data_IF_635706099031
#
_entry.id   IF_635706099031
#
_cell.length_a   1.000
_cell.length_b   1.000
_cell.length_c   1.000
_cell.angle_alpha   90.00
_cell.angle_beta   90.00
_cell.angle_gamma   90.00
#
_symmetry.space_group_name_H-M   'P 1'
#
loop_
_entity.id
_entity.type
_entity.pdbx_description
1 polymer ?
#
# COMPACT_ATOMS: atom_id res chain seq x y z
N UNK A 1 -4.99 -6.12 -5.12
CA UNK A 1 -5.70 -5.12 -5.32
C UNK A 1 -6.59 -4.83 -5.37
N UNK A 2 -7.48 -5.35 -6.37
CA UNK A 2 -9.13 -5.25 -6.79
C UNK A 2 -9.85 -6.00 -5.90
N UNK A 3 -9.30 -6.42 -4.76
CA UNK A 3 -9.91 -7.40 -3.58
C UNK A 3 -10.45 -6.37 -2.55
N UNK A 4 -9.55 -4.81 -3.11
CA UNK A 4 -9.06 -3.69 -1.67
C UNK A 4 -8.12 -4.19 -0.53
N UNK A 5 -7.84 -5.17 -0.52
CA UNK A 5 -6.58 -5.57 0.37
C UNK A 5 -5.18 -5.48 0.05
N UNK A 6 -4.88 -3.82 -0.33
CA UNK A 6 -3.67 -3.13 -0.46
C UNK A 6 -2.38 -3.58 0.46
N UNK A 7 -2.62 -3.67 2.24
CA UNK A 7 -1.53 -4.00 2.53
C UNK A 7 -0.57 -5.41 1.93
N UNK A 8 -1.69 -6.03 2.05
CA UNK A 8 -1.16 -7.63 1.47
C UNK A 8 -0.47 -8.02 0.02
N UNK A 9 -1.33 -6.69 -0.48
CA UNK A 9 -0.66 -6.72 -1.56
C UNK A 9 0.60 -5.96 -2.20
N UNK A 10 0.92 -5.13 -1.02
CA UNK A 10 1.81 -4.40 -1.14
C UNK A 10 3.09 -5.67 -0.52
N UNK A 11 2.73 -6.59 1.05
CA UNK A 11 3.40 -6.94 1.19
C UNK A 11 4.25 -8.09 -0.11
N UNK A 12 3.30 -8.57 -0.65
CA UNK A 12 3.37 -10.07 -1.53
C UNK A 12 4.60 -8.86 -2.35
N UNK A 13 4.28 -8.18 -3.26
CA UNK A 13 5.07 -7.62 -4.39
C UNK A 13 6.24 -7.23 -3.68
N UNK A 14 6.71 -6.61 -2.30
CA UNK A 14 7.64 -6.33 -1.82
C UNK A 14 8.49 -7.47 -1.85
N UNK A 15 8.04 -9.07 -0.96
CA UNK A 15 8.58 -10.01 -1.36
C UNK A 15 9.68 -10.73 -2.51
N UNK A 16 8.35 -10.67 -3.47
CA UNK A 16 8.44 -11.16 -4.96
C UNK A 16 9.84 -10.00 -5.51
N UNK A 17 9.53 -8.57 -5.66
CA UNK A 17 10.44 -7.94 -6.19
C UNK A 17 11.67 -8.38 -5.37
N UNK A 18 12.15 -7.79 -4.22
CA UNK A 18 13.52 -8.09 -3.03
C UNK A 18 13.86 -9.68 -3.84
N UNK A 19 13.21 -10.72 -4.20
CA UNK A 19 13.50 -11.87 -4.64
C UNK A 19 14.39 -11.76 -5.89
N UNK A 20 13.51 -11.09 -6.76
CA UNK A 20 14.20 -11.13 -8.11
C UNK A 20 15.36 -10.15 -8.32
N UNK A 21 15.28 -8.95 -7.19
CA UNK A 21 16.61 -8.33 -7.13
C UNK A 21 17.52 -9.46 -6.60
N UNK A 22 17.56 -10.13 -5.53
CA UNK A 22 18.97 -11.23 -5.36
C UNK A 22 18.82 -11.76 -6.34
N UNK A 23 17.95 -12.27 -7.46
CA UNK A 23 18.20 -13.46 -8.38
C UNK A 23 18.47 -13.04 -9.52
N UNK A 24 18.92 -12.01 -9.63
CA UNK A 24 19.02 -11.10 -11.23
C UNK A 24 20.10 -11.48 -11.81
N UNK A 25 21.29 -12.04 -11.14
CA UNK A 25 22.75 -12.54 -11.76
C UNK A 25 22.38 -14.00 -12.36
N UNK A 26 21.19 -15.03 -11.30
CA UNK A 26 21.67 -16.35 -11.81
C UNK A 26 20.77 -16.41 -12.52
N UNK A 27 19.94 -15.31 -13.33
CA UNK A 27 18.84 -15.55 -14.49
C UNK A 27 19.54 -15.43 -15.85
N UNK A 28 20.74 -14.42 -16.10
CA UNK A 28 21.50 -14.82 -17.28
C UNK A 28 21.36 -15.45 -18.09
N UNK A 29 21.64 -17.06 -17.97
CA UNK A 29 21.53 -17.55 -18.79
C UNK A 29 20.44 -18.50 -20.00
N UNK A 30 19.24 -17.57 -20.13
CA UNK A 30 17.70 -18.24 -20.39
C UNK A 30 17.49 -16.90 -20.94
N UNK A 31 17.58 -16.55 -22.52
CA UNK A 31 17.34 -14.95 -23.29
C UNK A 31 15.86 -14.90 -23.11
N UNK A 32 15.12 -15.86 -23.37
CA UNK A 32 13.84 -15.49 -23.54
C UNK A 32 12.71 -15.51 -22.67
N UNK A 33 12.97 -15.97 -21.46
CA UNK A 33 12.16 -16.37 -20.16
C UNK A 33 12.46 -14.35 -19.74
N UNK A 34 13.95 -14.11 -19.87
CA UNK A 34 14.23 -12.33 -19.01
C UNK A 34 13.44 -11.52 -19.35
N UNK A 35 13.45 -11.51 -20.69
CA UNK A 35 12.40 -9.96 -21.00
C UNK A 35 11.26 -10.35 -20.72
N UNK A 36 10.47 -11.81 -20.49
CA UNK A 36 9.03 -11.89 -19.78
C UNK A 36 8.99 -11.08 -18.74
N UNK A 37 9.85 -12.26 -17.61
CA UNK A 37 10.35 -11.64 -16.13
C UNK A 37 10.27 -10.35 -16.38
N UNK A 38 11.39 -9.70 -16.80
CA UNK A 38 11.60 -8.08 -16.65
C UNK A 38 10.52 -6.78 -17.32
N UNK A 39 9.86 -7.54 -17.91
CA UNK A 39 8.57 -6.57 -18.71
C UNK A 39 7.44 -6.54 -17.11
N UNK A 40 7.22 -8.01 -16.71
CA UNK A 40 6.55 -8.30 -15.70
C UNK A 40 7.32 -7.68 -14.13
N UNK A 41 7.97 -7.90 -13.98
CA UNK A 41 9.05 -6.59 -12.97
C UNK A 41 8.69 -5.35 -13.02
N UNK A 42 8.49 -4.69 -14.02
CA UNK A 42 8.04 -3.15 -14.79
C UNK A 42 6.62 -2.93 -13.81
N UNK A 43 6.13 -3.89 -14.80
CA UNK A 43 4.27 -3.98 -14.06
C UNK A 43 3.99 -3.97 -12.67
N UNK A 44 5.07 -4.66 -11.86
CA UNK A 44 4.98 -4.92 -10.68
C UNK A 44 5.19 -3.46 -9.83
N UNK A 45 6.09 -3.23 -10.50
CA UNK A 45 6.54 -1.80 -9.81
C UNK A 45 5.64 -0.95 -10.10
N UNK A 46 5.19 -0.90 -10.88
CA UNK A 46 4.08 0.31 -11.01
C UNK A 46 2.95 0.05 -10.61
N UNK A 47 2.33 -1.40 -10.22
CA UNK A 47 1.04 -1.69 -9.71
C UNK A 47 1.32 -1.48 -7.78
N UNK A 48 2.86 -1.49 -7.79
CA UNK A 48 3.10 -1.06 -6.05
C UNK A 48 3.37 0.34 -6.10
N UNK A 49 3.63 1.61 -7.42
CA UNK A 49 3.63 2.75 -7.23
C UNK A 49 2.12 3.07 -6.64
N UNK A 50 0.72 2.54 -7.27
CA UNK A 50 -0.50 2.57 -7.38
C UNK A 50 -0.76 2.13 -5.82
N UNK A 51 -0.54 1.35 -5.44
CA UNK A 51 -0.80 0.53 -4.18
C UNK A 51 0.09 1.36 -2.91
N UNK A 52 1.25 2.02 -3.04
CA UNK A 52 1.86 3.20 -2.19
C UNK A 52 0.64 4.31 -1.85
N UNK A 53 0.43 4.86 -3.79
CA UNK A 53 -0.61 5.99 -3.54
C UNK A 53 -1.33 6.24 -2.55
N UNK A 54 -2.26 5.00 -2.71
CA UNK A 54 -3.32 4.89 -2.23
C UNK A 54 -3.44 4.08 -0.74
N UNK A 55 -2.18 3.84 -0.74
CA UNK A 55 -2.17 3.52 1.02
C UNK A 55 -0.55 3.30 1.37
N UNK A 56 -0.31 4.45 2.14
CA UNK A 56 0.71 4.65 2.15
C UNK A 56 1.42 3.58 3.63
N UNK A 57 2.47 3.05 2.83
CA UNK A 57 2.94 1.83 4.18
C UNK A 57 4.61 1.84 3.94
N UNK A 58 4.82 1.70 5.34
CA UNK A 58 6.23 1.45 5.09
C UNK A 58 6.91 0.52 4.32
N UNK A 59 7.60 0.42 3.18
CA UNK A 59 8.47 -1.00 2.60
C UNK A 59 10.00 -0.65 3.11
N UNK A 60 10.58 -1.68 2.39
CA UNK A 60 12.12 -1.67 2.72
C UNK A 60 12.50 -0.81 1.48
N UNK A 61 14.36 -0.54 2.32
CA UNK A 61 14.66 0.97 1.70
C UNK A 61 15.17 0.42 0.01
N UNK A 62 15.58 -1.13 -0.16
CA UNK A 62 16.01 -0.84 -1.44
C UNK A 62 14.75 -0.50 -2.32
N UNK A 63 13.53 -1.07 -2.27
CA UNK A 63 12.41 -1.03 -2.64
C UNK A 63 12.44 0.27 -2.68
N UNK A 64 12.35 1.40 -2.33
CA UNK A 64 12.23 2.39 -1.85
C UNK A 64 12.82 3.54 -2.75
N UNK A 65 14.27 2.81 -3.09
CA UNK A 65 15.49 3.55 -4.02
C UNK A 65 15.08 3.32 -5.24
N UNK A 66 14.62 2.45 -5.66
CA UNK A 66 14.17 1.71 -7.15
C UNK A 66 12.90 2.95 -7.49
N UNK A 67 11.78 2.78 -6.56
CA UNK A 67 11.09 3.95 -6.39
C UNK A 67 11.39 5.26 -6.86
N UNK A 68 12.21 5.36 -6.15
CA UNK A 68 12.47 7.26 -6.46
C UNK A 68 13.12 7.30 -7.74
N UNK A 69 13.87 6.58 -8.52
CA UNK A 69 14.21 6.29 -9.69
C UNK A 69 13.01 6.83 -10.71
N UNK A 70 13.83 7.56 -11.69
CA UNK A 70 12.71 7.84 -13.10
C UNK A 70 12.65 6.68 -13.26
N UNK A 71 11.62 6.20 -14.43
CA UNK A 71 10.36 6.89 -14.15
C UNK A 71 8.81 7.12 -13.23
N UNK A 72 9.53 5.71 -12.32
CA UNK A 72 8.24 5.72 -11.40
C UNK A 72 8.01 6.69 -10.12
N UNK A 73 8.85 7.75 -9.92
CA UNK A 73 9.18 8.75 -8.75
C UNK A 73 8.24 10.25 -9.93
N UNK A 74 7.80 10.49 -11.39
CA UNK A 74 7.09 11.21 -11.59
C UNK A 74 5.68 10.61 -11.81
N UNK A 75 5.57 9.42 -11.58
CA UNK A 75 4.23 8.93 -12.01
C UNK A 75 3.25 8.74 -10.83
N UNK A 76 4.59 8.26 -9.90
CA UNK A 76 3.99 8.81 -8.42
C UNK A 76 3.79 10.28 -8.12
N UNK A 77 4.31 11.14 -8.08
CA UNK A 77 4.36 12.33 -8.06
C UNK A 77 2.75 13.20 -8.75
N UNK A 78 2.45 12.44 -9.90
CA UNK A 78 1.37 12.72 -10.44
C UNK A 78 -0.08 12.40 -9.90
N UNK A 79 0.38 11.28 -9.39
CA UNK A 79 -0.90 10.22 -9.06
C UNK A 79 -1.34 10.80 -6.99
N UNK A 80 -0.06 11.42 -6.68
CA UNK A 80 -0.08 12.02 -5.21
C UNK A 80 -1.24 13.50 -5.87
N UNK A 81 -0.74 13.72 -6.75
CA UNK A 81 -1.72 15.14 -6.62
C UNK A 81 -3.26 15.06 -7.24
N UNK A 82 -3.53 14.00 -7.57
CA UNK A 82 -4.75 13.41 -7.62
C UNK A 82 -5.00 13.54 -9.82
N UNK A 83 -4.28 13.37 -10.58
CA UNK A 83 -4.33 13.26 -11.58
C UNK A 83 -4.71 11.84 -12.31
N UNK A 84 -6.28 11.61 -12.50
CA UNK A 84 -6.99 10.34 -12.47
C UNK A 84 -6.43 9.61 -14.04
N UNK A 85 -5.82 10.53 -15.10
CA UNK A 85 -5.86 9.81 -16.49
C UNK A 85 -4.33 9.18 -16.20
N UNK A 86 -3.32 9.71 -15.35
CA UNK A 86 -1.68 8.21 -14.59
C UNK A 86 -2.27 7.20 -14.03
N UNK A 87 -3.35 7.30 -13.27
CA UNK A 87 -3.88 5.90 -12.51
C UNK A 87 -4.53 4.99 -14.16
N UNK A 88 -4.85 5.58 -14.59
CA UNK A 88 -5.70 4.62 -16.13
C UNK A 88 -4.84 4.29 -16.89
N UNK A 89 -4.04 4.98 -17.17
CA UNK A 89 -2.54 4.77 -17.73
C UNK A 89 -1.52 3.81 -17.68
N UNK A 90 -1.47 3.78 -15.67
CA UNK A 90 -1.37 2.71 -14.93
C UNK A 90 -1.43 1.91 -14.88
N UNK A 91 -2.59 1.52 -14.44
CA UNK A 91 -3.86 0.51 -14.48
C UNK A 91 -3.91 -0.22 -15.50
N UNK A 92 -3.94 0.07 -16.73
CA UNK A 92 -3.61 -0.31 -18.48
C UNK A 92 -2.73 -1.01 -18.39
N UNK A 93 -1.58 -0.49 -18.62
CA UNK A 93 -0.27 -0.91 -18.49
C UNK A 93 0.02 -2.21 -17.57
N UNK A 94 -0.23 -2.41 -16.43
CA UNK A 94 -0.08 -2.87 -15.45
C UNK A 94 -0.52 -4.57 -15.02
N UNK A 95 -1.89 -4.23 -15.84
CA UNK A 95 -3.22 -5.09 -15.26
C UNK A 95 -2.92 -6.32 -16.65
N UNK A 96 -3.48 -7.59 -16.00
CA UNK A 96 -3.40 -8.96 -16.51
C UNK A 96 -4.48 -8.71 -17.75
N UNK A 97 -4.34 -9.06 -18.98
CA UNK A 97 -5.47 -8.98 -19.71
C UNK A 97 -6.81 -9.74 -19.21
N UNK A 98 -7.56 -8.61 -18.77
CA UNK A 98 -8.83 -9.43 -18.49
C UNK A 98 -9.73 -10.61 -19.90
N UNK A 99 -10.11 -11.46 -19.50
CA UNK A 99 -10.28 -12.64 -20.74
C UNK A 99 -12.15 -11.94 -20.15
N UNK A 100 -12.61 -11.94 -21.25
CA UNK A 100 -13.67 -12.02 -21.55
C UNK A 100 -14.53 -13.45 -21.81
N UNK A 101 -15.36 -13.54 -20.71
CA UNK A 101 -15.65 -14.90 -21.12
C UNK A 101 -16.76 -15.83 -22.12
N UNK A 102 -17.10 -15.11 -22.78
CA UNK A 102 -17.87 -15.07 -24.47
C UNK A 102 -16.89 -15.02 -25.32
N UNK A 103 -17.28 -16.23 -25.99
CA UNK A 103 -16.66 -16.27 -27.61
C UNK A 103 -17.29 -15.18 -28.64
N UNK A 104 -16.52 -14.36 -29.24
CA UNK A 104 -16.76 -13.47 -29.78
C UNK A 104 -17.87 -14.33 -30.95
N UNK A 105 -18.49 -13.54 -31.11
CA UNK A 105 -19.93 -13.73 -32.23
C UNK A 105 -19.26 -13.33 -33.47
N UNK A 106 -19.61 -14.61 -34.82
CA UNK A 106 -19.06 -14.19 -36.07
C UNK A 106 -19.31 -12.82 -36.69
N UNK A 107 -20.53 -12.70 -36.27
CA UNK A 107 -21.18 -10.92 -36.85
C UNK A 107 -20.76 -10.19 -36.35
N UNK A 108 -19.86 -10.03 -34.92
CA UNK A 108 -20.02 -8.46 -34.45
C UNK A 108 -18.78 -8.36 -34.57
N UNK A 109 -17.77 -8.44 -35.33
CA UNK A 109 -16.45 -8.44 -35.33
C UNK A 109 -16.80 -6.16 -35.33
N UNK A 110 -17.50 -6.02 -35.56
CA UNK A 110 -17.44 -4.27 -35.73
C UNK A 110 -17.07 -3.52 -33.80
N UNK A 111 -17.66 -4.20 -32.81
CA UNK A 111 -17.37 -4.15 -31.82
C UNK A 111 -16.38 -4.22 -30.81
N UNK A 112 -15.67 -3.58 -30.19
CA UNK A 112 -14.34 -3.73 -29.80
C UNK A 112 -14.88 -4.39 -27.76
N UNK A 113 -15.03 -5.55 -28.46
CA UNK A 113 -16.39 -6.22 -27.16
C UNK A 113 -14.69 -6.27 -26.33
N UNK A 114 -13.58 -6.77 -26.80
CA UNK A 114 -11.87 -7.10 -26.00
C UNK A 114 -11.80 -6.24 -25.15
N UNK A 115 -12.33 -4.63 -25.56
CA UNK A 115 -11.75 -3.95 -24.14
C UNK A 115 -13.07 -3.96 -23.50
N UNK A 116 -14.51 -4.48 -23.20
CA UNK A 116 -15.05 -3.55 -22.34
C UNK A 116 -14.65 -4.69 -20.64
N UNK A 117 -14.71 -5.59 -21.01
CA UNK A 117 -14.12 -6.07 -19.71
C UNK A 117 -12.83 -5.11 -18.76
N UNK A 118 -11.84 -5.11 -19.39
CA UNK A 118 -10.66 -3.61 -19.02
C UNK A 118 -11.64 -2.43 -18.73
N UNK A 119 -12.00 -1.55 -19.56
CA UNK A 119 -12.78 -0.51 -19.08
C UNK A 119 -14.08 -0.62 -17.86
N UNK A 120 -14.90 -1.52 -17.57
CA UNK A 120 -15.97 -1.88 -16.49
C UNK A 120 -14.49 -2.37 -15.49
N UNK A 121 -13.43 -2.72 -15.36
CA UNK A 121 -12.63 -2.48 -13.97
C UNK A 121 -12.05 -1.56 -13.91
N UNK A 122 -11.07 -0.84 -14.98
CA UNK A 122 -10.92 0.90 -15.32
C UNK A 122 -12.20 2.10 -14.53
N UNK A 123 -13.30 1.56 -14.66
CA UNK A 123 -14.39 2.51 -14.24
C UNK A 123 -14.61 2.09 -12.45
N UNK A 124 -14.98 1.13 -12.37
CA UNK A 124 -14.41 0.68 -10.54
C UNK A 124 -13.37 0.86 -9.81
N UNK A 125 -12.39 0.94 -10.64
CA UNK A 125 -10.95 1.44 -9.97
C UNK A 125 -11.00 2.81 -9.94
N UNK A 126 -11.45 3.13 -10.82
CA UNK A 126 -11.33 4.97 -10.96
C UNK A 126 -12.20 6.02 -9.69
N UNK A 127 -13.76 4.78 -9.51
CA UNK A 127 -14.48 5.39 -8.48
C UNK A 127 -13.84 5.59 -6.97
N UNK A 128 -13.02 4.45 -7.20
CA UNK A 128 -12.38 3.84 -5.74
C UNK A 128 -11.45 4.90 -5.68
N UNK A 129 -10.25 5.29 -6.59
CA UNK A 129 -9.45 6.29 -6.61
C UNK A 129 -10.08 7.57 -6.38
N UNK A 130 -11.21 8.00 -7.05
CA UNK A 130 -11.51 9.11 -6.31
C UNK A 130 -12.22 9.30 -5.61
N UNK A 131 -12.82 8.17 -4.19
CA UNK A 131 -13.01 8.32 -3.05
C UNK A 131 -11.90 8.45 -2.79
N UNK A 132 -10.43 7.71 -2.60
CA UNK A 132 -9.16 7.62 -1.66
C UNK A 132 -8.83 9.47 -1.78
N UNK A 133 -9.02 9.88 -3.11
CA UNK A 133 -8.30 11.67 -3.08
C UNK A 133 -8.45 12.23 -1.77
N UNK A 134 -9.14 12.37 -1.20
CA UNK A 134 -9.11 13.49 0.26
C UNK A 134 -8.69 12.19 1.63
N UNK A 135 -8.60 11.61 1.03
CA UNK A 135 -8.30 10.61 2.59
C UNK A 135 -6.57 10.48 2.90
N UNK A 136 -5.94 11.04 1.52
CA UNK A 136 -4.50 11.44 1.60
C UNK A 136 -4.36 12.85 2.50
N UNK A 137 -5.08 13.76 1.89
CA UNK A 137 -5.57 15.18 2.41
C UNK A 137 -5.78 15.28 3.75
N UNK A 138 -7.11 14.87 4.54
CA UNK A 138 -7.46 14.69 5.54
C UNK A 138 -6.10 14.17 6.52
N UNK A 139 -5.63 12.52 6.21
CA UNK A 139 -4.28 12.28 7.02
C UNK A 139 -3.44 13.63 7.04
N UNK A 140 -3.33 13.99 6.05
CA UNK A 140 -2.12 14.54 6.46
C UNK A 140 -1.96 16.43 7.19
N UNK A 141 -3.32 16.83 7.52
CA UNK A 141 -4.02 17.60 8.79
C UNK A 141 -3.75 16.87 9.85
N UNK A 142 -4.60 15.69 9.94
CA UNK A 142 -4.71 14.61 11.16
C UNK A 142 -3.20 14.14 11.91
N UNK A 143 -2.14 14.35 11.02
CA UNK A 143 -0.90 13.90 11.69
C UNK A 143 -0.44 15.18 12.33
N UNK A 144 -0.56 16.14 11.89
CA UNK A 144 -0.33 17.68 12.35
C UNK A 144 -0.96 17.96 13.66
N UNK A 145 -1.92 16.85 14.24
CA UNK A 145 -2.23 17.92 15.51
C UNK A 145 -2.89 16.74 16.43
N UNK A 146 -2.74 17.43 17.59
CA UNK A 146 -3.38 16.10 18.16
C UNK A 146 -4.64 16.36 18.72
N UNK A 147 -5.27 17.16 18.73
CA UNK A 147 -6.34 17.12 19.07
C UNK A 147 -7.52 18.82 17.90
N UNK A 148 -8.36 18.81 16.93
CA UNK A 148 -8.65 19.52 16.33
C UNK A 148 -10.52 19.76 16.21
N UNK A 149 -10.62 20.79 16.33
CA UNK A 149 -12.41 21.11 16.16
C UNK A 149 -12.70 20.75 14.89
N UNK A 150 -14.04 19.90 14.34
CA UNK A 150 -14.45 19.31 13.06
C UNK A 150 -14.49 20.61 12.52
N UNK A 151 -15.38 22.18 12.59
CA UNK A 151 -14.95 22.94 11.87
C UNK A 151 -13.84 23.84 11.95
N UNK A 152 -12.66 23.98 12.47
CA UNK A 152 -11.80 24.00 11.97
C UNK A 152 -10.97 23.51 10.30
N UNK A 153 -11.39 21.85 10.85
CA UNK A 153 -10.75 21.30 9.66
C UNK A 153 -11.78 21.54 8.25
N UNK A 154 -13.01 21.46 8.41
CA UNK A 154 -13.89 21.93 7.51
C UNK A 154 -13.58 23.10 6.83
N UNK A 155 -12.65 24.35 7.50
CA UNK A 155 -12.50 25.53 6.73
C UNK A 155 -11.20 25.16 6.18
N UNK A 156 -10.20 24.04 6.66
CA UNK A 156 -9.22 24.25 6.15
C UNK A 156 -9.23 23.43 4.37
N UNK A 157 -10.47 22.28 4.29
CA UNK A 157 -10.47 21.98 3.52
C UNK A 157 -11.72 22.66 2.47
N UNK A 158 -12.41 24.02 2.81
CA UNK A 158 -13.11 24.68 2.33
C UNK A 158 -14.63 23.91 2.04
N UNK A 159 -14.75 22.76 2.89
CA UNK A 159 -16.08 22.04 2.21
C UNK A 159 -16.85 22.27 3.72
N UNK A 160 -18.34 21.92 3.61
CA UNK A 160 -19.51 21.70 4.67
C UNK A 160 -18.86 20.74 5.84
N UNK A 161 -19.51 21.31 6.68
CA UNK A 161 -19.19 20.17 8.19
C UNK A 161 -19.61 18.56 7.62
N UNK A 162 -20.65 18.55 7.52
CA UNK A 162 -21.99 17.07 6.96
C UNK A 162 -21.40 16.82 5.66
N UNK A 163 -20.59 17.25 5.26
CA UNK A 163 -19.29 16.57 3.67
C UNK A 163 -18.22 16.06 4.29
N UNK A 164 -17.87 16.60 5.44
CA UNK A 164 -16.35 16.38 6.34
C UNK A 164 -16.63 15.17 6.74
N UNK A 165 -18.07 15.12 7.42
CA UNK A 165 -17.95 13.95 8.58
C UNK A 165 -17.92 12.60 7.79
N UNK A 166 -19.09 12.36 6.35
CA UNK A 166 -19.10 11.18 5.73
C UNK A 166 -17.66 11.33 5.02
N UNK A 167 -16.63 11.90 4.56
CA UNK A 167 -15.72 11.68 4.82
C UNK A 167 -14.66 11.01 5.90
N UNK A 168 -14.42 12.02 6.88
CA UNK A 168 -14.34 10.70 8.33
C UNK A 168 -14.47 9.68 7.92
N UNK A 169 -15.75 9.43 7.75
CA UNK A 169 -16.40 7.69 7.98
C UNK A 169 -15.91 7.30 7.08
N UNK A 170 -16.07 7.62 5.52
CA UNK A 170 -15.47 6.95 4.94
C UNK A 170 -13.84 6.77 5.19
N UNK A 171 -12.91 7.41 5.77
CA UNK A 171 -11.58 7.31 5.92
C UNK A 171 -11.37 6.23 7.13
N UNK A 172 -12.31 5.68 7.80
CA UNK A 172 -12.11 5.27 8.90
C UNK A 172 -12.32 3.55 8.75
N UNK A 173 -13.58 3.76 7.71
CA UNK A 173 -13.62 2.36 6.81
C UNK A 173 -12.84 1.91 6.11
N UNK A 174 -11.70 2.56 5.10
CA UNK A 174 -11.33 2.54 4.08
C UNK A 174 -9.26 2.06 4.92
N UNK A 175 -9.32 2.46 5.86
CA UNK A 175 -8.34 2.62 6.91
C UNK A 175 -8.34 1.23 7.28
N UNK A 176 -9.41 0.44 8.01
CA UNK A 176 -9.31 -1.00 8.27
C UNK A 176 -9.80 -1.88 6.74
N UNK A 177 -8.46 -2.52 7.14
CA UNK A 177 -8.14 -3.36 5.83
C UNK A 177 -8.21 -5.14 6.60
N UNK A 178 -8.51 -5.67 6.16
CA UNK A 178 -8.79 -7.60 6.43
C UNK A 178 -7.26 -7.91 5.92
N UNK A 179 -6.44 -7.86 6.94
CA UNK A 179 -4.90 -7.61 6.62
C UNK A 179 -5.24 -9.95 7.25
N UNK A 180 -4.13 -10.42 6.00
CA UNK A 180 -3.79 -11.66 6.65
C UNK A 180 -2.76 -12.16 8.01
N UNK A 181 -3.30 -12.64 8.51
CA UNK A 181 -2.64 -13.24 10.05
C UNK A 181 -1.86 -14.68 9.53
N UNK A 182 -0.11 -14.50 10.25
CA UNK A 182 0.40 -15.22 10.30
C UNK A 182 -0.17 -16.74 11.09
N UNK A 183 -0.65 -17.42 10.61
CA UNK A 183 -1.16 -18.78 10.63
C UNK A 183 -2.82 -19.89 10.02
N UNK A 184 -3.21 -18.55 9.62
CA UNK A 184 -4.66 -18.98 8.59
C UNK A 184 -4.13 -19.93 7.86
N UNK A 185 -4.79 -20.83 7.17
CA UNK A 185 -4.74 -22.07 6.22
C UNK A 185 -4.73 -21.49 5.14
N UNK A 186 -5.99 -20.28 4.70
CA UNK A 186 -5.96 -19.60 3.64
C UNK A 186 -5.38 -18.09 3.45
N UNK A 187 -4.50 -17.84 2.49
CA UNK A 187 -4.19 -16.33 2.68
C UNK A 187 -5.62 -15.39 2.36
N UNK A 188 -6.34 -16.16 1.99
CA UNK A 188 -7.56 -15.06 2.39
C UNK A 188 -7.90 -14.90 3.34
N UNK A 189 -8.21 -15.50 4.59
CA UNK A 189 -8.33 -15.59 5.37
C UNK A 189 -8.07 -14.25 6.39
N UNK A 190 -8.36 -13.46 7.45
CA UNK A 190 -7.76 -12.50 8.25
C UNK A 190 -8.17 -11.92 9.31
N UNK A 191 -7.78 -11.34 9.45
CA UNK A 191 -8.12 -10.37 10.65
C UNK A 191 -8.33 -8.70 10.44
N UNK A 192 -9.15 -7.82 10.75
CA UNK A 192 -9.29 -6.41 10.23
C UNK A 192 -8.46 -6.12 11.17
N UNK A 193 -7.34 -5.35 10.39
CA UNK A 193 -5.99 -4.39 11.32
C UNK A 193 -6.27 -3.06 10.42
N UNK A 194 -6.12 -1.97 11.56
CA UNK A 194 -6.11 -0.44 11.47
C UNK A 194 -4.63 -0.61 10.78
N UNK A 195 -3.95 -0.12 9.38
CA UNK A 195 -2.48 -0.23 9.15
C UNK A 195 -2.42 1.26 8.80
N UNK A 196 -3.45 2.36 9.83
CA UNK A 196 -2.52 3.59 9.72
C UNK A 196 -1.54 3.95 10.84
N UNK A 197 -0.95 5.02 10.56
CA UNK A 197 -0.01 5.24 11.66
C UNK A 197 -0.88 5.88 12.63
N UNK A 198 -1.93 6.95 12.08
CA UNK A 198 -2.74 7.63 12.65
C UNK A 198 -4.25 7.09 13.02
N UNK A 199 -4.50 7.02 13.94
CA UNK A 199 -6.09 6.74 14.57
C UNK A 199 -6.65 7.82 15.18
N UNK A 200 -8.35 7.97 15.14
CA UNK A 200 -8.81 9.42 15.45
C UNK A 200 -10.02 8.50 16.13
N UNK A 201 -10.58 9.59 16.85
CA UNK A 201 -12.37 9.34 17.47
C UNK A 201 -12.96 11.00 17.50
N UNK A 202 -13.87 10.95 17.13
CA UNK A 202 -14.91 12.22 17.25
C UNK A 202 -15.72 12.14 18.82
N UNK A 203 -15.19 13.57 19.66
CA UNK A 203 -15.84 12.92 20.73
C UNK A 203 -16.71 14.74 20.86
N UNK A 204 -18.34 14.90 20.62
CA UNK A 204 -19.06 15.97 20.33
C UNK A 204 -18.44 16.62 19.04
N UNK A 205 -18.11 18.10 18.95
CA UNK A 205 -17.07 18.54 17.74
C UNK A 205 -15.67 18.64 17.72
N UNK A 206 -15.27 17.78 18.79
CA UNK A 206 -13.73 17.61 18.60
C UNK A 206 -13.08 16.20 18.06
N UNK A 207 -11.74 16.46 16.68
CA UNK A 207 -11.41 15.12 16.73
C UNK A 207 -10.24 15.03 17.73
N UNK A 208 -10.07 13.83 18.18
CA UNK A 208 -8.91 13.25 18.93
C UNK A 208 -8.13 12.64 17.99
N UNK A 209 -7.25 12.63 18.14
CA UNK A 209 -6.14 11.96 17.23
C UNK A 209 -5.17 11.21 18.12
N UNK A 210 -5.03 9.83 17.76
CA UNK A 210 -4.30 8.90 18.49
C UNK A 210 -3.40 8.23 17.52
N UNK A 211 -1.88 8.42 17.85
CA UNK A 211 -0.47 7.99 17.59
C UNK A 211 -0.57 6.58 17.62
N UNK A 212 -0.91 5.90 16.71
CA UNK A 212 -0.80 4.46 16.48
C UNK A 212 0.50 3.61 16.17
N UNK A 213 1.35 4.50 15.89
CA UNK A 213 2.70 4.02 15.34
C UNK A 213 3.18 3.08 16.63
N UNK A 214 3.44 2.22 17.08
CA UNK A 214 4.12 1.14 17.74
C UNK A 214 5.47 1.28 17.19
N UNK A 215 6.26 2.50 18.06
CA UNK A 215 7.62 2.51 18.11
C UNK A 215 8.03 1.11 18.14
N UNK A 216 9.52 1.29 17.14
CA UNK A 216 10.01 0.06 17.42
C UNK A 216 10.31 -0.10 18.68
N UNK A 217 10.65 -1.76 19.10
CA UNK A 217 10.44 -1.67 20.65
C UNK A 217 11.75 -1.82 20.47
N UNK A 218 12.68 -0.87 20.99
CA UNK A 218 14.19 -0.53 21.47
C UNK A 218 13.82 -0.53 23.04
N UNK A 219 13.11 -1.24 23.71
CA UNK A 219 13.18 -1.91 24.95
C UNK A 219 13.45 -3.07 24.63
N UNK A 220 12.59 -3.81 23.48
CA UNK A 220 12.51 -5.30 23.68
C UNK A 220 13.70 -5.60 22.70
N UNK A 221 14.92 -4.95 22.65
CA UNK A 221 15.82 -4.44 21.73
C UNK A 221 17.34 -4.75 22.54
N UNK A 222 16.88 -3.56 23.23
CA UNK A 222 17.90 -3.54 24.87
C UNK A 222 17.98 -4.17 25.75
N UNK A 223 16.61 -4.43 26.33
CA UNK A 223 15.99 -5.89 27.06
C UNK A 223 16.76 -7.09 26.73
N UNK A 224 16.71 -7.48 25.06
CA UNK A 224 17.19 -8.56 24.53
C UNK A 224 18.82 -8.74 24.38
N UNK A 225 19.60 -7.49 24.85
CA UNK A 225 20.81 -7.19 24.59
C UNK A 225 21.45 -6.89 26.49
N UNK A 226 20.88 -6.53 26.74
CA UNK A 226 21.26 -6.99 27.77
C UNK A 226 20.95 -7.83 28.79
N UNK A 227 20.07 -8.88 28.14
CA UNK A 227 19.89 -10.56 28.65
C UNK A 227 21.45 -11.23 28.04
N UNK A 228 21.69 -10.81 26.46
CA UNK A 228 22.95 -11.43 26.23
C UNK A 228 24.33 -10.96 26.99
N UNK A 229 24.48 -9.67 27.37
CA UNK A 229 25.47 -9.04 28.01
C UNK A 229 25.35 -9.90 29.23
N UNK A 230 24.28 -9.96 30.23
CA UNK A 230 24.26 -10.81 31.62
C UNK A 230 24.59 -12.00 31.59
N UNK A 231 24.73 -12.79 29.99
CA UNK A 231 24.78 -14.39 30.01
C UNK A 231 26.26 -14.08 29.87
N UNK A 232 27.14 -13.25 28.40
CA UNK A 232 28.13 -13.10 28.55
C UNK A 232 29.16 -12.95 30.21
N UNK A 233 28.39 -12.14 31.07
CA UNK A 233 29.16 -11.91 32.26
C UNK A 233 29.34 -13.16 32.99
N UNK A 234 28.34 -13.87 32.92
CA UNK A 234 28.50 -15.18 33.58
C UNK A 234 29.22 -16.18 33.46
N UNK A 235 29.20 -15.84 32.01
CA UNK A 235 30.02 -17.31 31.38
C UNK A 235 31.73 -16.38 31.94
N UNK A 236 32.29 -15.31 31.56
CA UNK A 236 33.26 -14.74 31.69
C UNK A 236 33.69 -15.07 33.26
N UNK A 237 32.19 -14.86 33.86
CA UNK A 237 33.06 -15.13 35.68
C UNK A 237 33.07 -16.93 35.75
N UNK A 238 32.51 -17.43 34.88
CA UNK A 238 32.93 -18.68 35.15
C UNK A 238 33.80 -19.15 34.48
N UNK A 239 35.07 -18.71 34.31
CA UNK A 239 36.29 -19.11 33.68
C UNK A 239 37.39 -19.30 34.91
N UNK A 240 38.03 -20.34 35.16
CA UNK A 240 38.45 -20.03 36.41
C UNK A 240 39.82 -19.44 35.97
N UNK A 241 40.03 -18.55 37.20
CA UNK A 241 41.17 -17.80 36.80
C UNK A 241 42.55 -18.34 37.05
N UNK A 242 43.26 -18.34 35.67
CA UNK A 242 44.93 -19.25 35.24
C UNK A 242 45.75 -18.13 36.38
#
# INVERSE_FOLDING_TARGET
MIMRRYADAIRTFSNILLYIQRTRNMFQAKNYQNDLINKQTEQMYILLSICMTLHPQLIDESLMQVLREKPHSERMAKMQRGDLQEFDVSFSFACPKFLSPLPPSADEMQVNFDKEPLQLQLKVFSDEVQQQLYIGTIRSYLKLYTTMPISKLANFLEMEVETLKEHLLCFKHKMRNLVSTKGCVSALDGEFESGSEVDFYIDGDMIHVADTKVSRRYGDFFIRQIHKFDELNRNLKGLPYC
#
